data_IF_617521189306
#
_entry.id   IF_617521189306
#
_cell.length_a   1.000
_cell.length_b   1.000
_cell.length_c   1.000
_cell.angle_alpha   90.00
_cell.angle_beta   90.00
_cell.angle_gamma   90.00
#
_symmetry.space_group_name_H-M   'P 1'
#
loop_
_entity.id
_entity.type
_entity.pdbx_description
1 polymer ?
#
# COMPACT_ATOMS: atom_id res chain seq x y z
N UNK A 1 30.81 -0.82 0.05
CA UNK A 1 29.00 -1.09 -0.33
C UNK A 1 29.30 -1.37 1.07
N UNK A 2 28.16 -1.24 1.97
CA UNK A 2 27.77 -1.66 3.30
C UNK A 2 26.76 -2.80 3.19
N UNK A 3 26.63 -3.70 3.99
CA UNK A 3 26.20 -4.90 4.36
C UNK A 3 24.55 -4.15 4.56
N UNK A 4 23.72 -4.85 4.20
CA UNK A 4 22.22 -4.70 4.23
C UNK A 4 21.68 -4.11 5.45
N UNK A 5 22.64 -4.67 6.89
CA UNK A 5 21.85 -4.49 7.98
C UNK A 5 22.17 -3.20 8.24
N UNK A 6 23.51 -2.35 7.67
CA UNK A 6 23.92 -1.38 8.23
C UNK A 6 23.26 -0.20 7.40
N UNK A 7 21.95 -0.79 6.22
CA UNK A 7 21.37 0.77 5.83
C UNK A 7 19.83 1.04 6.61
N UNK A 8 20.45 1.94 7.36
CA UNK A 8 18.99 2.79 7.70
C UNK A 8 17.72 1.93 7.25
N UNK A 9 16.96 1.66 7.69
CA UNK A 9 15.40 1.22 7.50
C UNK A 9 14.17 1.91 8.41
N UNK A 10 13.00 2.32 7.67
CA UNK A 10 12.57 3.43 8.45
C UNK A 10 11.33 2.05 8.59
N UNK A 11 10.47 1.69 9.57
CA UNK A 11 9.42 1.01 9.72
C UNK A 11 8.06 2.06 9.99
N UNK A 12 7.07 1.67 8.78
CA UNK A 12 5.85 2.94 8.10
C UNK A 12 4.68 1.59 7.96
N UNK A 13 3.77 2.09 8.69
CA UNK A 13 2.19 1.84 8.54
C UNK A 13 1.55 2.14 7.36
N UNK A 14 1.11 1.54 5.97
CA UNK A 14 0.37 1.76 5.24
C UNK A 14 -1.03 1.19 5.14
N UNK A 15 -1.96 2.22 4.78
CA UNK A 15 -3.53 1.60 4.89
C UNK A 15 -3.77 0.96 3.12
N UNK A 16 -3.98 0.31 2.72
CA UNK A 16 -4.40 -0.49 1.51
C UNK A 16 -5.62 -0.11 1.05
N UNK A 17 -6.30 0.41 -0.05
CA UNK A 17 -7.84 0.47 0.04
C UNK A 17 -8.19 0.47 -1.62
N UNK A 18 -9.37 -0.05 -1.59
CA UNK A 18 -10.08 -0.15 -3.12
C UNK A 18 -11.59 -0.44 -2.95
N UNK A 19 -12.42 0.58 -3.45
CA UNK A 19 -13.83 0.28 -3.55
C UNK A 19 -14.46 0.25 -4.85
N UNK A 20 -13.42 0.19 -6.02
CA UNK A 20 -13.66 0.26 -7.48
C UNK A 20 -13.63 -0.58 -8.30
N UNK A 21 -14.15 -1.56 -9.21
CA UNK A 21 -13.31 -2.74 -10.24
C UNK A 21 -13.57 -3.71 -9.25
N UNK A 22 -12.16 -4.64 -9.42
CA UNK A 22 -11.77 -5.79 -8.82
C UNK A 22 -11.04 -5.42 -7.48
N UNK A 23 -11.70 -5.27 -6.60
CA UNK A 23 -11.09 -4.59 -5.41
C UNK A 23 -10.12 -5.62 -4.66
N UNK A 24 -9.85 -6.71 -4.54
CA UNK A 24 -9.26 -7.80 -4.44
C UNK A 24 -7.82 -7.80 -4.88
N UNK A 25 -8.38 -7.80 -6.10
CA UNK A 25 -6.97 -7.39 -7.19
C UNK A 25 -6.20 -6.18 -6.96
N UNK A 26 -6.79 -5.48 -7.17
CA UNK A 26 -6.22 -4.35 -6.62
C UNK A 26 -5.45 -4.20 -5.60
N UNK A 27 -5.82 -4.33 -4.34
CA UNK A 27 -5.28 -4.71 -3.10
C UNK A 27 -3.90 -5.67 -2.99
N UNK A 28 -3.94 -6.81 -4.42
CA UNK A 28 -2.93 -7.80 -4.32
C UNK A 28 -1.98 -6.63 -5.13
N UNK A 29 -2.06 -6.14 -6.23
CA UNK A 29 -1.44 -5.52 -7.25
C UNK A 29 -0.12 -4.42 -6.20
N UNK A 30 -0.82 -3.90 -5.01
CA UNK A 30 -0.74 -2.62 -4.62
C UNK A 30 0.45 -3.08 -3.50
N UNK A 31 0.21 -4.62 -3.02
CA UNK A 31 1.30 -5.10 -2.66
C UNK A 31 2.76 -5.57 -3.22
N UNK A 32 2.28 -6.06 -4.45
CA UNK A 32 3.25 -6.50 -5.51
C UNK A 32 4.02 -5.22 -5.50
N UNK A 33 3.41 -4.28 -6.05
CA UNK A 33 4.11 -3.19 -6.16
C UNK A 33 5.03 -2.28 -5.10
N UNK A 34 4.30 -2.34 -3.85
CA UNK A 34 5.37 -1.98 -3.13
C UNK A 34 6.37 -2.87 -2.53
N UNK A 35 6.34 -3.96 -2.47
CA UNK A 35 7.17 -4.48 -2.54
C UNK A 35 8.32 -4.45 -4.05
N UNK A 36 7.92 -4.13 -4.72
CA UNK A 36 8.84 -3.70 -5.76
C UNK A 36 9.97 -2.30 -5.88
N UNK A 37 9.15 -1.74 -5.20
CA UNK A 37 9.43 -0.14 -5.73
C UNK A 37 9.76 0.26 -4.34
N UNK A 38 9.19 0.02 -2.91
CA UNK A 38 9.26 0.83 -1.47
C UNK A 38 9.67 -0.10 -0.54
N UNK A 39 9.48 -1.53 -0.46
CA UNK A 39 10.79 -2.29 0.71
C UNK A 39 9.93 -3.25 0.44
N UNK A 40 9.93 -3.61 2.00
CA UNK A 40 9.74 -5.08 2.53
C UNK A 40 8.57 -5.36 3.41
N UNK A 41 7.11 -5.83 3.25
CA UNK A 41 5.98 -6.04 4.10
C UNK A 41 6.16 -7.32 5.03
N UNK A 42 6.34 -6.36 6.07
CA UNK A 42 6.76 -7.21 7.56
C UNK A 42 5.48 -7.88 8.02
N UNK A 43 4.29 -7.25 7.61
CA UNK A 43 2.95 -7.92 8.54
C UNK A 43 2.32 -7.27 8.14
N UNK A 44 0.91 -8.18 7.51
CA UNK A 44 -0.12 -7.45 7.11
C UNK A 44 -0.99 -7.91 7.78
N UNK A 45 -2.64 -7.01 8.24
CA UNK A 45 -3.65 -7.15 8.86
C UNK A 45 -5.03 -8.31 7.72
N UNK A 46 -5.67 -8.75 8.49
CA UNK A 46 -6.70 -9.15 7.50
C UNK A 46 -6.80 -8.45 6.70
N UNK A 47 -7.98 -8.69 5.29
CA UNK A 47 -8.46 -8.04 4.49
C UNK A 47 -9.37 -7.57 5.26
N UNK A 48 -10.70 -6.23 5.34
CA UNK A 48 -11.83 -5.69 6.19
C UNK A 48 -12.76 -5.24 5.09
N UNK A 49 -13.77 -4.57 5.37
CA UNK A 49 -14.69 -3.87 4.50
C UNK A 49 -14.88 -2.74 5.14
N UNK A 50 -15.16 -1.87 5.18
CA UNK A 50 -15.48 -0.62 5.49
C UNK A 50 -16.25 0.21 4.42
N UNK A 51 -17.84 1.32 4.90
CA UNK A 51 -18.32 1.95 4.18
C UNK A 51 -17.36 3.18 3.72
N UNK A 52 -18.03 3.78 2.52
CA UNK A 52 -17.52 4.98 2.17
C UNK A 52 -18.16 5.92 3.32
N UNK A 53 -17.00 6.73 4.07
CA UNK A 53 -17.46 8.12 4.72
C UNK A 53 -17.68 9.12 4.07
N UNK A 54 -18.77 9.88 4.74
CA UNK A 54 -19.82 11.06 4.95
C UNK A 54 -20.93 10.61 3.65
N UNK A 55 -20.76 9.72 3.32
CA UNK A 55 -22.18 9.24 2.07
C UNK A 55 -21.95 7.81 1.71
N UNK A 56 -23.85 7.69 0.90
CA UNK A 56 -23.98 6.48 0.69
C UNK A 56 -23.64 6.29 -0.38
N UNK A 57 -23.58 4.80 -0.44
CA UNK A 57 -23.00 4.38 -1.75
C UNK A 57 -23.14 2.75 -1.75
N UNK A 58 -22.89 1.89 -2.69
CA UNK A 58 -23.08 0.57 -2.59
C UNK A 58 -21.41 0.09 -2.68
N UNK A 59 -20.68 0.64 -2.96
CA UNK A 59 -18.93 0.43 -3.10
C UNK A 59 -18.40 0.52 -2.25
N UNK A 60 -18.57 -0.45 -1.24
CA UNK A 60 -17.54 -0.22 -0.38
C UNK A 60 -16.33 -0.99 -0.32
N UNK A 61 -15.25 -0.07 0.71
CA UNK A 61 -13.89 -0.71 0.59
C UNK A 61 -13.55 -1.93 0.79
N UNK A 62 -12.76 -2.46 0.09
CA UNK A 62 -11.86 -2.80 0.97
C UNK A 62 -10.61 -2.92 1.61
N UNK A 63 -10.21 -2.91 2.02
CA UNK A 63 -9.01 -2.60 3.14
C UNK A 63 -7.76 -3.24 3.45
N UNK A 64 -6.66 -2.95 3.93
CA UNK A 64 -5.54 -4.07 4.57
C UNK A 64 -4.72 -2.93 4.96
N UNK A 65 -4.10 -3.39 6.35
CA UNK A 65 -3.02 -2.34 6.85
C UNK A 65 -1.87 -3.28 6.53
N UNK A 66 -0.61 -3.17 6.36
CA UNK A 66 0.75 -3.03 5.89
C UNK A 66 1.50 -2.58 6.71
N UNK A 67 2.17 -3.25 7.52
CA UNK A 67 3.46 -2.73 8.24
C UNK A 67 5.01 -3.26 7.28
N UNK A 68 5.29 -2.09 7.19
CA UNK A 68 6.58 -2.00 6.00
C UNK A 68 7.73 -1.47 6.43
N UNK A 69 9.21 -2.40 6.01
CA UNK A 69 10.34 -1.48 6.21
C UNK A 69 11.07 -0.88 4.68
N UNK A 70 11.29 0.34 4.83
CA UNK A 70 11.59 0.69 3.65
C UNK A 70 13.23 1.52 4.00
N UNK A 71 13.75 1.76 3.10
CA UNK A 71 14.58 3.18 2.83
C UNK A 71 14.44 3.95 2.55
N UNK A 72 13.15 4.27 2.15
CA UNK A 72 13.17 5.49 1.16
C UNK A 72 12.46 6.61 2.37
N UNK A 73 13.20 7.97 2.67
CA UNK A 73 12.60 8.81 3.01
C UNK A 73 11.12 9.13 2.59
N UNK A 74 10.54 9.88 3.27
CA UNK A 74 9.08 10.37 3.32
C UNK A 74 9.10 11.00 1.68
N UNK A 75 9.78 11.46 1.48
CA UNK A 75 9.07 12.58 0.11
C UNK A 75 9.49 11.06 -1.16
N UNK A 76 10.36 10.08 -1.34
CA UNK A 76 10.44 9.54 -2.58
C UNK A 76 9.62 8.45 -1.77
N UNK A 77 9.34 8.52 -0.95
CA UNK A 77 8.03 7.12 -0.65
C UNK A 77 6.83 7.61 -0.92
N UNK A 78 6.70 8.84 -1.19
CA UNK A 78 4.96 9.43 -1.57
C UNK A 78 5.06 9.86 -2.83
N UNK A 79 6.11 9.53 -3.64
CA UNK A 79 6.65 9.55 -4.93
C UNK A 79 5.96 8.07 -5.94
N UNK A 80 6.80 7.11 -4.64
CA UNK A 80 6.25 5.72 -5.35
C UNK A 80 5.05 5.38 -4.77
N UNK A 81 4.13 5.94 -3.72
CA UNK A 81 2.87 5.60 -3.64
C UNK A 81 2.13 6.38 -4.61
N UNK A 82 2.35 7.03 -5.04
CA UNK A 82 1.52 7.84 -6.17
C UNK A 82 1.73 7.55 -7.00
N UNK A 83 2.86 7.15 -7.66
CA UNK A 83 2.90 6.27 -8.90
C UNK A 83 2.35 4.79 -8.95
N UNK A 84 2.31 3.75 -7.96
CA UNK A 84 1.49 2.91 -7.58
C UNK A 84 -0.31 3.38 -7.57
N UNK A 85 -0.33 3.93 -7.35
CA UNK A 85 -2.01 4.85 -7.35
C UNK A 85 -2.18 4.68 -9.04
N UNK A 86 -1.34 5.49 -9.72
CA UNK A 86 -1.48 5.57 -10.98
C UNK A 86 -1.30 4.09 -12.39
N UNK A 87 -0.56 3.45 -11.46
CA UNK A 87 -0.40 1.95 -12.06
C UNK A 87 -1.81 1.07 -12.12
N UNK A 88 -2.46 0.94 -10.47
CA UNK A 88 -3.92 0.46 -10.60
C UNK A 88 -4.76 0.84 -11.10
N UNK A 89 -5.21 2.09 -10.37
CA UNK A 89 -6.09 2.47 -10.30
C UNK A 89 -7.15 3.60 -11.09
N UNK A 90 -6.04 3.81 -11.85
CA UNK A 90 -6.99 4.93 -12.64
C UNK A 90 -7.45 4.21 -14.19
N UNK A 91 -8.44 4.14 -14.54
CA UNK A 91 -9.08 4.27 -15.70
C UNK A 91 -9.36 5.28 -16.29
#
# INVERSE_FOLDING_TARGET
MFPQDQIARHTIFLSLGSNLGDRMDNIESARRLLLQLAGQIVVSSPVYESEPWGFKSDHWFLNQVVKMKTMLQPFPLMEKMLEIEEKIGRD
#
